data_IF_157047326770
#
_entry.id   IF_157047326770
#
_cell.length_a   1.000
_cell.length_b   1.000
_cell.length_c   1.000
_cell.angle_alpha   90.00
_cell.angle_beta   90.00
_cell.angle_gamma   90.00
#
_symmetry.space_group_name_H-M   'P 1'
#
loop_
_entity.id
_entity.type
_entity.pdbx_description
1 polymer ?
#
# COMPACT_ATOMS: atom_id res chain seq x y z
N UNK A 1 8.41 23.24 -22.29
CA UNK A 1 7.78 21.76 -22.71
C UNK A 1 8.45 20.98 -21.14
N UNK A 2 7.13 20.65 -20.21
CA UNK A 2 8.23 19.48 -19.15
C UNK A 2 8.18 18.01 -20.19
N UNK A 3 9.25 17.65 -19.91
CA UNK A 3 10.00 16.53 -20.39
C UNK A 3 9.91 15.51 -19.11
N UNK A 4 8.97 14.60 -19.41
CA UNK A 4 9.11 14.04 -18.49
C UNK A 4 9.94 12.31 -18.59
N UNK A 5 10.76 12.29 -17.79
CA UNK A 5 12.09 11.11 -17.64
C UNK A 5 11.59 9.88 -17.37
N UNK A 6 11.96 8.67 -17.39
CA UNK A 6 11.31 7.25 -16.70
C UNK A 6 12.78 6.86 -16.92
N UNK A 7 13.04 6.07 -16.08
CA UNK A 7 14.69 5.45 -15.82
C UNK A 7 14.27 4.08 -15.28
N UNK A 8 15.04 3.05 -16.29
CA UNK A 8 14.94 1.42 -15.35
C UNK A 8 15.98 0.87 -15.15
N UNK A 9 16.40 0.37 -13.93
CA UNK A 9 17.28 0.01 -13.44
C UNK A 9 17.34 -0.92 -13.24
N UNK A 10 18.61 -1.97 -12.45
CA UNK A 10 18.40 -3.51 -11.94
C UNK A 10 19.70 -2.90 -10.82
N UNK A 11 19.13 -3.51 -9.69
CA UNK A 11 19.72 -3.18 -8.15
C UNK A 11 20.37 -4.92 -7.89
N UNK A 12 21.44 -4.90 -7.32
CA UNK A 12 21.72 -5.98 -7.07
C UNK A 12 22.22 -5.98 -5.21
N UNK A 13 20.76 -6.12 -4.40
CA UNK A 13 20.90 -6.10 -3.43
C UNK A 13 22.09 -7.10 -2.03
N UNK A 14 21.78 -6.66 -1.36
CA UNK A 14 22.44 -7.35 -0.12
C UNK A 14 21.11 -8.45 0.65
N UNK A 15 21.39 -9.70 1.25
CA UNK A 15 20.83 -10.13 1.96
C UNK A 15 19.62 -9.40 2.92
N UNK A 16 20.22 -8.27 3.39
CA UNK A 16 19.75 -7.44 4.58
C UNK A 16 18.83 -6.91 3.96
N UNK A 17 19.27 -5.91 2.36
CA UNK A 17 18.32 -4.65 1.84
C UNK A 17 17.49 -5.46 1.12
N UNK A 18 17.28 -7.43 0.67
CA UNK A 18 16.50 -7.75 0.20
C UNK A 18 14.95 -8.38 1.26
N UNK A 19 15.30 -8.38 2.71
CA UNK A 19 14.99 -8.38 3.42
C UNK A 19 14.10 -7.37 3.88
N UNK A 20 14.74 -5.73 3.70
CA UNK A 20 14.11 -4.68 3.97
C UNK A 20 13.10 -4.60 3.05
N UNK A 21 13.53 -4.61 1.64
CA UNK A 21 12.63 -4.64 0.31
C UNK A 21 11.33 -5.31 0.17
N UNK A 22 11.66 -6.43 0.66
CA UNK A 22 10.27 -7.56 1.22
C UNK A 22 9.36 -7.08 2.09
N UNK A 23 10.06 -7.06 3.38
CA UNK A 23 9.10 -5.79 4.40
C UNK A 23 8.28 -4.54 3.79
N UNK A 24 9.06 -3.80 3.50
CA UNK A 24 8.82 -2.81 2.72
C UNK A 24 7.02 -2.75 1.92
N UNK A 25 7.56 -3.42 0.95
CA UNK A 25 6.46 -3.83 -0.30
C UNK A 25 5.37 -5.02 0.22
N UNK A 26 5.56 -5.33 1.03
CA UNK A 26 4.59 -6.73 2.07
C UNK A 26 4.00 -5.78 2.94
N UNK A 27 4.53 -4.57 3.45
CA UNK A 27 3.55 -3.75 4.62
C UNK A 27 2.89 -3.01 3.27
N UNK A 28 3.40 -2.36 2.26
CA UNK A 28 2.69 -1.56 1.11
C UNK A 28 1.43 -2.35 0.34
N UNK A 29 1.58 -3.52 0.53
CA UNK A 29 0.76 -4.26 -0.80
C UNK A 29 -0.73 -4.94 0.32
N UNK A 30 -0.17 -5.35 1.50
CA UNK A 30 -0.99 -5.63 2.57
C UNK A 30 -1.95 -4.86 3.06
N UNK A 31 -1.47 -3.66 3.41
CA UNK A 31 -2.64 -2.12 4.04
C UNK A 31 -3.36 -1.87 2.84
N UNK A 32 -3.05 -2.33 1.66
CA UNK A 32 -3.36 -1.73 0.40
C UNK A 32 -4.69 -2.73 0.04
N UNK A 33 -4.15 -3.76 -0.23
CA UNK A 33 -5.27 -5.04 -0.25
C UNK A 33 -6.15 -5.26 0.81
N UNK A 34 -5.85 -4.79 2.15
CA UNK A 34 -7.00 -4.77 2.80
C UNK A 34 -8.04 -3.78 3.03
N UNK A 35 -7.27 -2.37 2.89
CA UNK A 35 -8.74 -1.39 2.53
C UNK A 35 -9.26 -1.14 1.61
N UNK A 36 -9.13 -2.41 -0.20
CA UNK A 36 -9.23 -2.35 -1.16
C UNK A 36 -10.85 -2.97 -0.32
N UNK A 37 -10.18 -4.49 0.05
CA UNK A 37 -11.72 -5.32 0.41
C UNK A 37 -12.59 -4.58 1.01
N UNK A 38 -12.57 -3.67 1.91
CA UNK A 38 -13.26 -2.96 2.99
C UNK A 38 -13.87 -1.97 2.55
N UNK A 39 -13.19 -1.28 1.52
CA UNK A 39 -13.72 -0.62 0.49
C UNK A 39 -14.94 -1.11 -0.96
N UNK A 40 -14.94 -1.71 -1.29
CA UNK A 40 -15.52 -2.80 -2.23
C UNK A 40 -16.59 -3.29 -0.82
N UNK A 41 -16.63 -3.94 0.02
CA UNK A 41 -17.74 -4.16 0.54
C UNK A 41 -18.33 -2.85 1.10
N UNK A 42 -17.84 -1.57 2.00
CA UNK A 42 -18.72 -0.54 2.41
C UNK A 42 -19.51 0.30 0.80
N UNK A 43 -18.93 -0.21 -0.64
CA UNK A 43 -19.46 0.66 -1.41
C UNK A 43 -20.50 -0.52 -1.89
N UNK A 44 -20.65 -1.70 -1.64
CA UNK A 44 -21.84 -2.66 -2.10
C UNK A 44 -22.91 -2.53 -1.15
N UNK A 45 -22.48 -2.08 0.22
CA UNK A 45 -23.61 -1.68 1.04
C UNK A 45 -23.98 -0.47 1.26
N UNK A 46 -23.45 0.90 1.03
CA UNK A 46 -23.68 2.25 1.52
C UNK A 46 -23.47 3.33 -0.23
N UNK A 47 -23.06 2.72 -0.72
CA UNK A 47 -23.30 3.52 -2.05
C UNK A 47 -21.67 3.87 -2.16
N UNK A 48 -21.11 4.47 -0.81
CA UNK A 48 -20.22 5.28 -0.41
C UNK A 48 -19.17 5.29 -0.30
N UNK A 49 -17.89 5.42 -0.41
CA UNK A 49 -16.45 4.80 -0.27
C UNK A 49 -16.01 5.18 1.53
N UNK A 50 -14.69 4.72 1.59
CA UNK A 50 -14.06 4.78 2.82
C UNK A 50 -13.30 6.30 2.77
N UNK A 51 -12.70 7.03 3.50
CA UNK A 51 -11.96 8.12 3.67
C UNK A 51 -11.32 7.46 4.21
N UNK A 52 -9.83 8.50 3.67
CA UNK A 52 -7.76 8.43 4.16
C UNK A 52 -7.94 8.41 5.69
N UNK A 53 -9.11 9.32 6.13
CA UNK A 53 -8.89 9.53 8.01
C UNK A 53 -9.30 8.19 8.67
N UNK A 54 -10.52 7.82 8.07
CA UNK A 54 -11.09 6.52 8.57
C UNK A 54 -9.95 5.52 8.32
N UNK A 55 -9.41 5.37 7.41
CA UNK A 55 -8.54 4.34 6.99
C UNK A 55 -6.87 4.19 7.86
N UNK A 56 -6.61 5.56 8.28
CA UNK A 56 -5.47 6.11 9.12
C UNK A 56 -5.57 5.26 10.36
N UNK A 57 -7.03 6.15 10.83
CA UNK A 57 -7.29 5.23 12.36
C UNK A 57 -7.28 4.04 12.50
N UNK A 58 -7.28 3.02 11.85
CA UNK A 58 -7.31 1.78 11.63
C UNK A 58 -5.98 1.25 11.43
N UNK A 59 -4.83 1.87 10.91
CA UNK A 59 -3.44 1.64 10.78
C UNK A 59 -3.07 0.45 12.15
N UNK A 60 -3.01 1.16 13.37
CA UNK A 60 -2.41 1.01 14.56
C UNK A 60 -2.62 -0.74 14.92
N UNK A 61 -4.17 -1.06 14.43
CA UNK A 61 -4.28 -2.23 14.92
C UNK A 61 -4.05 -3.05 13.78
N UNK A 62 -3.84 -2.64 12.70
CA UNK A 62 -3.47 -3.59 11.81
C UNK A 62 -1.72 -3.56 11.79
N UNK A 63 -1.02 -3.25 12.98
CA UNK A 63 0.28 -3.48 12.80
C UNK A 63 1.26 -4.31 13.74
N UNK A 64 1.62 -5.60 13.33
CA UNK A 64 1.82 -6.57 13.87
C UNK A 64 3.06 -5.97 14.87
#
# INVERSE_FOLDING_TARGET
MLVQKAYKFRIYPTTEQERQIAKTIGCSRFVFNHFLAKWNDTYQETGKGLTYNACSAQLPQLKQ
#
